data_IF_484726181610
#
_entry.id   IF_484726181610
#
_cell.length_a   1.000
_cell.length_b   1.000
_cell.length_c   1.000
_cell.angle_alpha   90.00
_cell.angle_beta   90.00
_cell.angle_gamma   90.00
#
_symmetry.space_group_name_H-M   'P 1'
#
loop_
_entity.id
_entity.type
_entity.pdbx_description
1 polymer ?
#
# COMPACT_ATOMS: atom_id res chain seq x y z
N UNK A 1 -35.98 -8.78 8.05
CA UNK A 1 -36.62 -9.76 9.16
C UNK A 1 -37.00 -11.35 8.49
N UNK A 2 -37.91 -11.01 6.99
CA UNK A 2 -38.70 -12.39 6.41
C UNK A 2 -36.94 -13.32 6.68
N UNK A 3 -35.98 -12.96 5.23
CA UNK A 3 -34.98 -13.77 4.94
C UNK A 3 -34.20 -14.16 6.41
N UNK A 4 -34.10 -13.36 7.48
CA UNK A 4 -33.50 -13.88 8.70
C UNK A 4 -33.95 -15.21 9.47
N UNK A 5 -35.62 -14.87 9.09
CA UNK A 5 -36.24 -16.13 9.81
C UNK A 5 -36.14 -17.35 8.72
N UNK A 6 -35.86 -17.43 7.41
CA UNK A 6 -35.48 -18.34 6.54
C UNK A 6 -34.20 -18.85 6.76
N UNK A 7 -33.30 -18.12 7.25
CA UNK A 7 -32.08 -18.81 7.65
C UNK A 7 -32.13 -19.33 8.90
N UNK A 8 -32.49 -18.83 9.89
CA UNK A 8 -33.07 -19.43 10.91
C UNK A 8 -33.42 -20.74 11.46
N UNK A 9 -34.31 -21.08 10.12
CA UNK A 9 -35.01 -22.42 10.25
C UNK A 9 -34.24 -23.33 9.40
N UNK A 10 -33.97 -22.64 8.07
CA UNK A 10 -32.62 -23.65 7.81
C UNK A 10 -31.48 -23.86 8.73
N UNK A 11 -31.11 -23.43 9.96
CA UNK A 11 -30.09 -23.73 10.75
C UNK A 11 -30.59 -25.17 11.54
N UNK A 12 -31.58 -24.57 11.92
CA UNK A 12 -32.49 -25.43 13.06
C UNK A 12 -32.22 -27.06 11.94
N UNK A 13 -33.36 -27.06 11.17
CA UNK A 13 -33.22 -28.25 9.93
C UNK A 13 -32.11 -28.63 9.63
N UNK A 14 -30.52 -28.23 9.55
CA UNK A 14 -29.37 -28.44 9.63
C UNK A 14 -28.77 -28.94 11.02
N UNK A 15 -29.47 -28.70 11.98
CA UNK A 15 -28.95 -29.35 13.53
C UNK A 15 -29.71 -30.15 13.58
N UNK A 16 -30.97 -30.81 13.00
CA UNK A 16 -31.75 -32.51 13.32
C UNK A 16 -30.84 -33.40 12.39
N UNK A 17 -30.09 -33.03 11.51
CA UNK A 17 -30.06 -34.15 10.86
C UNK A 17 -28.63 -34.61 11.17
N UNK A 18 -28.97 -36.01 11.94
CA UNK A 18 -28.22 -36.80 12.32
C UNK A 18 -27.34 -37.86 11.01
N UNK A 19 -26.24 -38.32 11.15
CA UNK A 19 -25.46 -38.70 9.72
C UNK A 19 -24.12 -39.33 10.83
N UNK A 20 -23.50 -40.64 10.28
CA UNK A 20 -22.78 -40.98 10.43
C UNK A 20 -21.34 -41.29 9.67
N UNK A 21 -21.68 -40.47 8.72
CA UNK A 21 -21.14 -40.03 7.58
C UNK A 21 -20.06 -38.63 7.99
N UNK A 22 -18.70 -39.07 7.90
CA UNK A 22 -17.79 -38.04 8.28
C UNK A 22 -17.14 -36.85 7.16
N UNK A 23 -17.62 -37.30 6.00
CA UNK A 23 -17.71 -36.22 4.56
C UNK A 23 -19.52 -35.33 5.57
N UNK A 24 -20.10 -35.97 5.39
CA UNK A 24 -21.82 -35.03 5.87
C UNK A 24 -21.79 -34.70 6.88
N UNK A 25 -21.07 -35.27 7.91
CA UNK A 25 -20.67 -34.26 9.34
C UNK A 25 -19.78 -32.90 8.59
N UNK A 26 -18.63 -32.82 8.16
CA UNK A 26 -18.07 -31.40 7.58
C UNK A 26 -18.88 -30.92 6.80
N UNK A 27 -19.81 -30.73 5.98
CA UNK A 27 -20.76 -30.67 5.43
C UNK A 27 -21.33 -29.68 5.94
N UNK A 28 -21.94 -30.84 6.65
CA UNK A 28 -23.33 -29.98 7.89
C UNK A 28 -22.96 -29.14 8.50
N UNK A 29 -21.47 -29.44 9.67
CA UNK A 29 -20.84 -28.28 10.64
C UNK A 29 -20.27 -26.68 9.49
N UNK A 30 -19.85 -27.24 8.14
CA UNK A 30 -19.30 -25.72 7.07
C UNK A 30 -21.01 -25.10 6.69
N UNK A 31 -22.20 -26.00 6.90
CA UNK A 31 -23.60 -24.90 6.26
C UNK A 31 -23.78 -24.05 7.11
N UNK A 32 -24.04 -24.94 8.58
CA UNK A 32 -24.01 -24.47 10.22
C UNK A 32 -23.58 -22.96 10.26
N UNK A 33 -22.09 -23.10 10.79
CA UNK A 33 -21.22 -22.12 10.47
C UNK A 33 -21.64 -21.30 9.72
N UNK A 34 -22.12 -21.21 8.30
CA UNK A 34 -22.15 -20.22 7.08
C UNK A 34 -23.61 -19.34 7.28
N UNK A 35 -24.79 -20.33 8.39
CA UNK A 35 -26.16 -19.54 8.52
C UNK A 35 -25.65 -19.02 9.88
N UNK A 36 -25.24 -19.38 10.61
CA UNK A 36 -24.27 -18.41 12.01
C UNK A 36 -24.09 -16.65 11.49
N UNK A 37 -23.26 -17.50 10.28
CA UNK A 37 -22.22 -16.18 10.00
C UNK A 37 -23.43 -15.37 8.93
N UNK A 38 -24.23 -15.32 8.25
CA UNK A 38 -25.24 -14.84 7.66
C UNK A 38 -26.20 -14.17 8.57
N UNK A 39 -27.19 -14.89 9.68
CA UNK A 39 -27.50 -14.35 10.25
C UNK A 39 -27.04 -12.94 11.19
N UNK A 40 -25.79 -13.32 11.40
CA UNK A 40 -24.78 -12.05 11.98
C UNK A 40 -24.75 -10.97 11.38
N UNK A 41 -24.76 -11.18 9.93
CA UNK A 41 -24.19 -9.95 8.38
C UNK A 41 -25.83 -9.24 8.75
N UNK A 42 -27.04 -10.31 8.78
CA UNK A 42 -28.46 -9.68 8.71
C UNK A 42 -28.45 -9.16 10.24
N UNK A 43 -28.00 -9.55 11.18
CA UNK A 43 -28.32 -8.83 12.54
C UNK A 43 -27.67 -7.02 12.32
N UNK A 44 -26.80 -7.47 12.02
CA UNK A 44 -25.60 -6.02 11.75
C UNK A 44 -26.25 -5.10 10.51
N UNK A 45 -26.67 -5.81 9.75
CA UNK A 45 -27.40 -4.80 8.86
C UNK A 45 -28.88 -4.30 8.84
N UNK A 46 -30.13 -4.66 9.92
CA UNK A 46 -31.01 -4.51 10.05
C UNK A 46 -30.95 -3.74 11.74
N UNK A 47 -29.51 -3.64 12.55
CA UNK A 47 -29.44 -2.91 13.40
C UNK A 47 -29.21 -1.24 13.62
N UNK A 48 -28.91 -0.84 14.54
CA UNK A 48 -28.00 0.11 15.05
C UNK A 48 -27.02 0.40 14.19
N UNK A 49 -26.47 1.20 13.56
CA UNK A 49 -25.25 1.39 13.03
C UNK A 49 -23.52 1.84 13.40
N UNK A 50 -24.35 2.22 14.92
CA UNK A 50 -22.94 2.89 15.44
C UNK A 50 -21.82 2.05 15.32
N UNK A 51 -20.79 2.97 15.19
CA UNK A 51 -19.06 2.46 14.93
C UNK A 51 -19.02 1.66 13.58
N UNK A 52 -20.48 1.58 12.49
CA UNK A 52 -20.51 1.15 11.07
C UNK A 52 -20.47 1.81 10.56
N UNK A 53 -19.10 1.52 8.87
CA UNK A 53 -19.80 2.16 7.73
C UNK A 53 -20.25 1.25 6.67
N UNK A 54 -21.68 1.52 6.34
CA UNK A 54 -22.48 1.33 5.31
C UNK A 54 -22.30 1.68 3.69
N UNK A 55 -21.87 0.66 3.08
CA UNK A 55 -21.76 1.89 1.45
C UNK A 55 -22.10 0.01 0.58
N UNK A 56 -22.81 0.74 -0.18
CA UNK A 56 -23.06 -0.43 -1.59
C UNK A 56 -21.38 -0.10 -2.64
N UNK A 57 -21.00 -1.34 -2.65
CA UNK A 57 -20.07 -1.24 -4.01
C UNK A 57 -20.43 -2.59 -4.84
N UNK A 58 -19.62 -2.41 -5.97
CA UNK A 58 -20.19 -3.20 -7.54
C UNK A 58 -20.30 -2.58 -8.37
N UNK A 59 -20.80 -3.42 -9.78
CA UNK A 59 -22.20 -2.63 -10.26
C UNK A 59 -23.31 -2.78 -10.13
N UNK A 60 -24.28 -1.86 -10.67
CA UNK A 60 -25.76 -1.90 -10.98
C UNK A 60 -26.08 -3.43 -11.13
N UNK A 61 -25.62 -4.03 -11.99
CA UNK A 61 -26.06 -5.61 -11.85
C UNK A 61 -25.21 -6.36 -10.99
N UNK A 62 -24.44 -5.76 -9.89
CA UNK A 62 -23.87 -6.67 -9.33
C UNK A 62 -23.41 -5.97 -7.91
N UNK A 63 -24.53 -5.56 -7.62
CA UNK A 63 -23.93 -4.80 -6.02
C UNK A 63 -23.65 -5.69 -4.92
N UNK A 64 -23.42 -5.02 -4.05
CA UNK A 64 -22.43 -5.74 -2.73
C UNK A 64 -23.10 -4.89 -1.58
N UNK A 65 -23.21 -4.69 -0.63
CA UNK A 65 -23.38 -4.36 0.63
C UNK A 65 -22.20 -4.31 1.68
N UNK A 66 -21.54 -3.55 2.16
CA UNK A 66 -20.20 -3.92 2.71
C UNK A 66 -20.63 -2.71 3.84
N UNK A 67 -20.56 -3.64 4.92
CA UNK A 67 -20.75 -2.93 6.48
C UNK A 67 -19.03 -3.36 6.64
N UNK A 68 -18.53 -1.70 7.21
CA UNK A 68 -17.08 -2.25 7.50
C UNK A 68 -16.78 -1.26 9.12
N UNK A 69 -16.57 -1.90 10.29
CA UNK A 69 -16.32 -1.41 11.47
C UNK A 69 -15.12 -0.28 11.54
N UNK A 70 -15.40 1.31 11.56
CA UNK A 70 -14.97 2.26 11.73
C UNK A 70 -13.58 2.02 12.54
N UNK A 71 -13.61 1.31 13.84
CA UNK A 71 -12.53 1.03 14.91
C UNK A 71 -12.74 -0.45 15.21
N UNK A 72 -11.41 -1.43 15.29
CA UNK A 72 -11.17 -2.22 15.52
C UNK A 72 -10.92 -2.81 16.41
N UNK A 73 -9.62 -1.77 17.51
CA UNK A 73 -9.82 -1.65 18.38
C UNK A 73 -10.59 -1.97 19.77
N UNK A 74 -11.81 -2.04 19.81
CA UNK A 74 -12.69 -3.12 21.00
C UNK A 74 -12.64 -4.38 20.66
N UNK A 75 -13.30 -4.52 19.66
CA UNK A 75 -13.38 -5.83 19.13
C UNK A 75 -11.67 -7.04 19.58
N UNK A 76 -10.85 -6.14 18.42
CA UNK A 76 -9.12 -7.04 18.70
C UNK A 76 -8.99 -6.57 20.46
N UNK A 77 -9.07 -6.06 21.38
CA UNK A 77 -8.74 -6.05 22.70
C UNK A 77 -9.56 -7.39 23.23
N UNK A 78 -10.87 -7.51 22.92
CA UNK A 78 -11.77 -8.77 23.46
C UNK A 78 -11.34 -9.93 23.21
N UNK A 79 -10.91 -9.99 21.30
CA UNK A 79 -10.67 -11.41 21.48
C UNK A 79 -9.38 -11.90 21.03
N UNK A 80 -8.32 -10.79 20.89
CA UNK A 80 -6.75 -11.35 21.08
C UNK A 80 -6.31 -10.49 22.12
N UNK A 81 -5.74 -9.42 22.61
CA UNK A 81 -5.34 -8.69 23.43
C UNK A 81 -5.42 -9.13 24.78
N UNK A 82 -6.27 -9.19 25.15
CA UNK A 82 -6.92 -10.03 26.70
C UNK A 82 -6.58 -11.36 26.70
N UNK A 83 -6.33 -12.21 25.46
CA UNK A 83 -6.85 -13.64 25.94
C UNK A 83 -5.15 -13.85 25.82
N UNK A 84 -4.38 -13.54 25.17
CA UNK A 84 -2.88 -14.29 24.86
C UNK A 84 -1.94 -12.80 24.37
N UNK A 85 -0.46 -12.94 24.58
CA UNK A 85 0.49 -11.97 24.52
C UNK A 85 0.71 -12.29 23.08
N UNK A 86 1.04 -11.19 22.36
CA UNK A 86 1.34 -11.00 20.90
C UNK A 86 2.59 -10.00 20.62
N UNK A 87 3.48 -11.01 19.38
CA UNK A 87 4.56 -10.31 19.41
C UNK A 87 4.06 -9.69 17.68
N UNK A 88 4.05 -8.45 17.80
CA UNK A 88 3.90 -7.79 16.34
C UNK A 88 5.20 -7.17 15.80
N UNK A 89 5.41 -7.69 14.61
CA UNK A 89 6.98 -7.46 14.11
C UNK A 89 6.35 -7.31 12.85
N UNK A 90 6.91 -5.81 12.04
CA UNK A 90 7.01 -5.58 10.94
C UNK A 90 8.15 -4.78 9.95
N UNK A 91 9.28 -4.79 9.17
CA UNK A 91 10.00 -3.73 8.85
C UNK A 91 9.20 -2.10 9.04
N UNK A 92 8.00 -1.81 8.79
CA UNK A 92 7.58 -0.72 9.19
C UNK A 92 6.39 -0.84 9.90
N UNK A 93 6.32 -0.46 10.98
CA UNK A 93 4.88 -0.19 12.20
C UNK A 93 5.07 1.35 12.56
N UNK A 94 3.82 2.13 12.09
CA UNK A 94 3.53 3.70 12.31
C UNK A 94 3.11 3.59 14.34
N UNK A 95 3.63 4.80 13.86
CA UNK A 95 3.62 5.32 16.03
C UNK A 95 2.20 4.81 16.05
N UNK A 96 1.21 5.57 15.00
CA UNK A 96 -0.10 5.51 15.82
C UNK A 96 -1.40 4.35 15.71
N UNK A 97 -0.23 2.81 15.74
CA UNK A 97 -0.77 1.79 15.00
C UNK A 97 -1.67 0.91 16.42
N UNK A 98 -0.96 0.88 17.70
CA UNK A 98 -1.32 0.48 18.82
C UNK A 98 -2.44 1.47 19.24
N UNK A 99 -2.93 2.57 18.64
CA UNK A 99 -3.97 3.22 19.15
C UNK A 99 -5.42 2.73 18.05
N UNK A 100 -5.13 2.48 16.92
CA UNK A 100 -5.47 1.76 16.15
C UNK A 100 -5.88 0.79 16.29
N UNK A 101 -5.25 -0.15 16.76
CA UNK A 101 -5.74 -1.82 17.13
C UNK A 101 -6.35 -1.85 18.41
N UNK A 102 -6.26 -0.78 19.58
CA UNK A 102 -6.96 -1.27 21.00
C UNK A 102 -5.83 -1.53 22.09
N UNK A 103 -4.79 -1.36 21.59
CA UNK A 103 -3.47 -1.61 22.65
C UNK A 103 -3.63 -0.50 23.77
N UNK A 104 -3.56 -0.46 24.90
CA UNK A 104 -3.38 0.53 25.34
C UNK A 104 -1.84 1.13 26.12
N UNK A 105 -1.70 2.15 26.14
CA UNK A 105 -0.31 2.27 26.42
C UNK A 105 0.17 1.59 27.07
N UNK A 106 -0.40 1.09 28.42
CA UNK A 106 0.15 0.50 29.27
C UNK A 106 0.59 -0.58 29.27
N UNK A 107 0.26 -1.64 28.61
CA UNK A 107 -0.36 -2.61 27.72
C UNK A 107 1.05 -3.13 26.66
N UNK A 108 1.98 -2.73 26.25
CA UNK A 108 2.79 -3.22 25.36
C UNK A 108 4.33 -2.46 25.36
N UNK A 109 5.11 -3.08 24.86
CA UNK A 109 6.36 -2.96 24.74
C UNK A 109 6.70 -2.08 23.33
N UNK A 110 7.51 -1.23 23.09
CA UNK A 110 8.11 -0.85 21.78
C UNK A 110 9.39 -0.97 21.57
N UNK A 111 9.85 -2.13 20.85
CA UNK A 111 11.34 -2.33 20.56
C UNK A 111 11.73 -2.07 18.80
N UNK A 112 12.33 -1.14 18.71
CA UNK A 112 12.71 -0.67 17.54
C UNK A 112 14.38 -1.24 17.11
N UNK A 113 14.24 -2.23 16.38
CA UNK A 113 15.39 -2.95 16.22
C UNK A 113 15.95 -2.32 14.96
N UNK A 114 16.92 -1.20 14.83
CA UNK A 114 17.76 -0.75 13.74
C UNK A 114 17.73 -1.54 12.42
N UNK A 115 17.55 -0.85 10.98
CA UNK A 115 18.21 -1.79 10.14
C UNK A 115 19.55 -2.23 10.43
N UNK A 116 19.79 -3.56 9.90
CA UNK A 116 21.57 -3.78 9.24
C UNK A 116 21.72 -2.86 8.54
N UNK A 117 21.18 -2.35 7.54
CA UNK A 117 21.26 -1.37 6.54
C UNK A 117 21.96 0.05 6.45
N UNK A 118 22.68 0.38 5.44
CA UNK A 118 23.37 2.16 5.57
C UNK A 118 22.44 2.55 4.76
N UNK A 119 21.32 3.25 5.36
CA UNK A 119 20.77 3.53 4.12
C UNK A 119 21.37 5.25 3.79
N UNK A 120 22.04 5.83 4.69
CA UNK A 120 22.20 7.10 4.60
C UNK A 120 23.56 7.21 3.35
N UNK A 121 24.22 6.36 3.52
CA UNK A 121 25.25 6.02 2.69
C UNK A 121 24.53 5.60 0.77
N UNK A 122 24.02 4.64 1.41
CA UNK A 122 23.47 3.44 -0.25
C UNK A 122 22.04 4.42 -0.47
N UNK A 123 21.52 4.68 0.01
CA UNK A 123 19.77 5.44 -0.53
C UNK A 123 19.73 6.94 -0.34
N UNK A 124 19.81 7.65 -1.60
CA UNK A 124 19.11 8.91 -1.52
C UNK A 124 17.76 9.32 -2.00
N UNK A 125 16.80 9.90 -1.30
CA UNK A 125 16.38 10.51 -1.26
C UNK A 125 15.58 11.74 -2.35
N UNK A 126 15.11 11.33 -3.79
CA UNK A 126 15.08 12.64 -4.37
C UNK A 126 13.86 13.16 -4.88
N UNK A 127 13.63 14.33 -4.34
CA UNK A 127 12.37 15.54 -4.58
C UNK A 127 12.49 16.22 -5.93
N UNK A 128 11.85 15.88 -6.89
CA UNK A 128 11.76 16.64 -7.94
C UNK A 128 10.91 18.08 -7.72
N UNK A 129 10.69 19.40 -7.51
CA UNK A 129 10.77 20.25 -6.59
C UNK A 129 10.55 21.17 -7.33
N UNK A 130 11.63 21.16 -8.47
CA UNK A 130 11.30 22.11 -9.75
C UNK A 130 9.88 21.58 -10.77
N UNK A 131 8.81 20.52 -10.50
CA UNK A 131 8.14 20.63 -11.41
C UNK A 131 7.03 20.74 -11.01
N UNK A 132 5.43 21.23 -11.93
CA UNK A 132 4.34 21.61 -11.87
C UNK A 132 3.91 20.77 -10.10
N UNK A 133 2.89 22.15 -9.99
CA UNK A 133 1.64 21.13 -9.05
C UNK A 133 1.06 20.33 -9.06
N UNK A 134 0.76 18.90 -9.06
CA UNK A 134 0.08 17.60 -9.11
C UNK A 134 -1.51 18.53 -9.81
N UNK A 135 -1.75 19.27 -8.81
CA UNK A 135 -3.25 19.99 -9.28
C UNK A 135 -3.58 20.48 -10.88
N UNK A 136 -2.03 20.76 -11.37
CA UNK A 136 -2.14 21.33 -12.65
C UNK A 136 -2.40 20.58 -13.91
N UNK A 137 -2.89 21.00 -15.01
CA UNK A 137 -3.14 19.89 -16.22
C UNK A 137 -2.23 19.83 -17.19
N UNK A 138 -1.20 20.99 -17.30
CA UNK A 138 0.10 20.19 -17.92
C UNK A 138 1.24 20.23 -17.56
N UNK A 139 1.58 18.75 -16.78
CA UNK A 139 2.51 18.58 -16.46
C UNK A 139 3.23 16.82 -16.82
N UNK A 140 2.46 16.00 -17.40
CA UNK A 140 2.38 14.99 -17.54
C UNK A 140 3.90 14.98 -18.33
N UNK A 141 4.46 15.99 -19.22
CA UNK A 141 5.36 16.34 -20.58
C UNK A 141 6.65 16.32 -19.26
N UNK A 142 6.45 17.60 -18.51
CA UNK A 142 7.97 17.64 -17.26
C UNK A 142 8.03 16.32 -16.49
N UNK A 143 7.09 15.74 -15.97
CA UNK A 143 6.88 14.46 -15.21
C UNK A 143 7.62 13.49 -16.05
N UNK A 144 7.19 12.94 -17.53
CA UNK A 144 8.00 11.86 -18.36
C UNK A 144 9.81 12.34 -18.86
N UNK A 145 10.07 13.38 -18.86
CA UNK A 145 10.79 14.12 -19.30
C UNK A 145 12.12 13.63 -18.04
N UNK A 146 11.69 13.98 -16.86
CA UNK A 146 11.99 13.75 -15.38
C UNK A 146 12.36 12.05 -15.54
N UNK A 147 11.57 11.38 -15.83
CA UNK A 147 11.09 9.82 -15.42
C UNK A 147 12.42 9.69 -16.33
N UNK A 148 12.08 9.92 -17.68
CA UNK A 148 13.42 9.36 -18.64
C UNK A 148 15.37 9.72 -18.22
N UNK A 149 14.91 10.62 -17.91
CA UNK A 149 16.61 11.41 -17.43
C UNK A 149 17.35 10.60 -16.15
N UNK A 150 16.47 10.55 -15.36
CA UNK A 150 16.56 9.06 -13.94
C UNK A 150 16.59 7.92 -14.54
N UNK A 151 15.89 7.36 -15.15
CA UNK A 151 15.81 5.82 -16.19
C UNK A 151 17.16 5.63 -16.98
N UNK A 152 17.85 6.72 -17.65
CA UNK A 152 18.93 6.34 -18.26
C UNK A 152 20.14 6.77 -17.01
N UNK A 153 19.95 7.39 -16.34
CA UNK A 153 21.35 7.53 -15.42
C UNK A 153 21.17 6.51 -14.41
N UNK A 154 20.07 5.31 -14.51
CA UNK A 154 20.06 4.08 -13.77
C UNK A 154 20.06 3.10 -14.04
N UNK A 155 20.27 2.68 -16.06
CA UNK A 155 20.51 2.46 -16.72
C UNK A 155 19.44 1.26 -17.02
N UNK A 156 18.40 1.64 -16.80
CA UNK A 156 17.41 1.34 -17.15
C UNK A 156 16.89 0.29 -15.99
N UNK A 157 17.35 -0.04 -14.57
CA UNK A 157 17.32 -0.10 -12.97
C UNK A 157 16.11 -0.01 -12.07
N UNK A 158 14.69 0.57 -13.18
CA UNK A 158 13.69 0.85 -12.49
C UNK A 158 12.60 0.42 -11.94
N UNK A 159 12.04 0.84 -11.26
CA UNK A 159 10.78 0.76 -10.67
C UNK A 159 9.73 1.74 -10.90
N UNK A 160 8.90 2.22 -11.74
CA UNK A 160 8.14 3.36 -11.63
C UNK A 160 6.74 3.10 -11.28
N UNK A 161 6.79 4.03 -10.05
CA UNK A 161 4.95 4.04 -8.89
C UNK A 161 4.07 5.12 -9.66
N UNK A 162 3.01 4.52 -10.37
CA UNK A 162 2.00 5.00 -10.64
C UNK A 162 0.85 5.10 -9.73
N UNK A 163 0.28 6.36 -9.69
CA UNK A 163 -1.05 6.41 -9.00
C UNK A 163 -2.45 5.48 -9.35
N UNK A 164 -2.40 5.68 -10.81
CA UNK A 164 -3.37 5.54 -11.81
C UNK A 164 -3.04 4.97 -12.76
N UNK A 165 -3.77 4.03 -13.25
CA UNK A 165 -3.26 3.07 -14.84
C UNK A 165 -3.32 4.11 -16.10
N UNK A 166 -4.19 5.13 -15.92
CA UNK A 166 -4.12 6.34 -16.60
C UNK A 166 -2.63 6.91 -16.89
N UNK A 167 -2.33 7.40 -16.19
CA UNK A 167 -0.63 7.86 -15.86
C UNK A 167 0.23 6.99 -16.36
N UNK A 168 -0.09 5.98 -15.65
CA UNK A 168 1.21 4.50 -16.34
C UNK A 168 0.73 4.15 -17.64
N UNK A 169 -0.12 4.45 -18.48
CA UNK A 169 0.16 4.18 -20.21
C UNK A 169 0.05 5.30 -20.59
N UNK A 170 -0.22 6.56 -20.23
CA UNK A 170 0.29 7.79 -20.41
C UNK A 170 1.94 7.94 -20.50
N UNK A 171 2.65 7.62 -19.52
CA UNK A 171 4.01 7.23 -19.32
C UNK A 171 4.74 6.52 -20.07
N UNK A 172 3.96 5.59 -19.83
CA UNK A 172 4.30 4.14 -21.39
C UNK A 172 4.33 3.99 -22.94
N UNK A 173 3.16 4.86 -22.83
CA UNK A 173 3.39 5.63 -24.41
C UNK A 173 3.72 6.46 -24.65
N UNK A 174 4.44 7.22 -23.98
CA UNK A 174 5.39 8.49 -24.11
C UNK A 174 6.89 8.02 -23.98
N UNK A 175 7.02 6.89 -23.43
CA UNK A 175 8.82 6.87 -23.01
C UNK A 175 9.34 5.38 -23.79
N UNK A 176 8.17 4.41 -24.10
CA UNK A 176 8.63 3.10 -24.64
C UNK A 176 9.58 3.47 -25.73
N UNK A 177 9.66 4.28 -26.64
CA UNK A 177 10.09 4.73 -28.27
C UNK A 177 11.04 5.49 -27.72
N UNK A 178 11.11 6.11 -26.72
CA UNK A 178 12.70 7.15 -26.56
C UNK A 178 13.81 6.45 -25.45
N UNK A 179 13.16 5.44 -24.74
CA UNK A 179 14.03 4.78 -24.22
C UNK A 179 14.86 3.77 -24.60
N UNK A 180 16.27 3.10 -24.44
CA UNK A 180 16.54 1.71 -25.44
C UNK A 180 16.15 0.82 -24.12
N UNK A 181 15.83 0.74 -23.29
CA UNK A 181 15.51 -0.09 -22.00
C UNK A 181 13.81 -0.84 -22.14
N UNK A 182 14.32 -1.96 -22.02
CA UNK A 182 12.54 -2.74 -22.13
C UNK A 182 11.95 -2.29 -20.87
N UNK A 183 10.63 -1.61 -21.34
CA UNK A 183 9.77 -0.85 -20.21
C UNK A 183 8.84 -2.57 -20.13
N UNK A 184 8.29 -2.95 -19.04
CA UNK A 184 7.05 -3.76 -18.91
C UNK A 184 6.46 -3.41 -17.92
N UNK A 185 4.75 -3.51 -18.48
CA UNK A 185 3.56 -2.66 -18.30
C UNK A 185 2.99 -3.64 -17.01
N UNK A 186 2.33 -3.64 -15.95
CA UNK A 186 1.62 -4.60 -15.10
C UNK A 186 0.41 -5.57 -15.71
N UNK A 187 0.04 -4.34 -16.80
CA UNK A 187 -1.29 -5.20 -17.49
C UNK A 187 -1.01 -6.42 -19.10
N UNK A 188 0.46 -6.32 -18.96
CA UNK A 188 1.04 -7.38 -20.20
C UNK A 188 1.30 -8.79 -19.72
N UNK A 189 1.62 -9.36 -18.11
CA UNK A 189 1.79 -10.79 -17.51
C UNK A 189 0.96 -10.67 -16.72
N UNK A 190 0.83 -11.75 -16.02
CA UNK A 190 0.20 -12.30 -14.52
C UNK A 190 1.40 -11.80 -14.00
N UNK A 191 0.88 -11.16 -12.48
CA UNK A 191 2.34 -10.90 -11.74
C UNK A 191 3.48 -10.91 -11.00
N UNK A 192 3.06 -12.40 -11.11
CA UNK A 192 4.49 -13.18 -10.46
C UNK A 192 5.63 -13.69 -12.07
N UNK A 193 4.89 -13.40 -13.32
CA UNK A 193 5.41 -13.53 -14.82
C UNK A 193 6.61 -12.62 -14.74
N UNK A 194 5.59 -10.87 -14.46
CA UNK A 194 5.81 -9.77 -14.80
C UNK A 194 7.42 -9.24 -13.77
N UNK A 195 7.42 -9.92 -12.89
CA UNK A 195 8.04 -9.86 -11.51
C UNK A 195 9.42 -10.96 -11.64
N UNK A 196 9.13 -12.06 -12.43
CA UNK A 196 10.45 -12.95 -12.73
C UNK A 196 11.07 -12.25 -14.17
N UNK A 197 10.53 -11.70 -14.81
CA UNK A 197 10.81 -11.31 -16.02
C UNK A 197 11.70 -9.98 -15.71
N UNK A 198 11.31 -8.98 -14.86
CA UNK A 198 11.89 -8.07 -14.35
C UNK A 198 12.79 -8.12 -13.32
N UNK A 199 13.12 -9.44 -12.89
CA UNK A 199 14.03 -9.83 -12.23
C UNK A 199 15.27 -10.13 -12.78
N UNK A 200 14.94 -11.09 -14.21
CA UNK A 200 15.84 -11.26 -14.76
C UNK A 200 16.84 -10.62 -15.91
N UNK A 201 16.37 -9.23 -15.62
CA UNK A 201 17.44 -8.45 -17.24
C UNK A 201 17.45 -7.36 -15.86
N UNK A 202 18.74 -7.03 -15.79
CA UNK A 202 19.29 -5.77 -15.00
C UNK A 202 18.64 -4.27 -15.62
N UNK A 203 19.08 -4.21 -16.79
CA UNK A 203 19.02 -3.16 -18.02
C UNK A 203 16.87 -3.03 -18.04
N UNK A 204 16.19 -3.04 -17.41
CA UNK A 204 14.54 -3.52 -17.89
C UNK A 204 13.83 -3.00 -16.83
N UNK A 205 12.94 -1.70 -16.93
CA UNK A 205 12.01 -1.06 -16.24
C UNK A 205 10.96 -1.73 -15.95
N UNK A 206 10.28 -1.35 -15.05
CA UNK A 206 8.94 -1.64 -14.21
C UNK A 206 7.86 -0.60 -14.52
N UNK A 207 6.90 -0.46 -15.05
CA UNK A 207 5.77 0.84 -15.02
C UNK A 207 4.64 -0.19 -14.16
N UNK A 208 4.37 -0.05 -12.94
CA UNK A 208 2.96 -0.19 -12.39
C UNK A 208 3.05 0.66 -11.48
N UNK A 209 1.42 0.24 -10.85
CA UNK A 209 0.40 0.99 -10.12
C UNK A 209 0.82 0.83 -8.66
N UNK A 210 1.30 1.46 -7.71
CA UNK A 210 1.28 1.18 -6.41
C UNK A 210 0.77 0.30 -5.37
N UNK A 211 -0.47 0.22 -6.02
CA UNK A 211 -0.50 -1.09 -5.24
C UNK A 211 -0.25 -2.42 -5.96
N UNK A 212 0.72 -2.79 -6.87
CA UNK A 212 1.04 -3.96 -7.59
C UNK A 212 2.17 -4.31 -6.57
N UNK A 213 2.77 -3.79 -5.93
CA UNK A 213 4.43 -4.24 -4.64
C UNK A 213 3.72 -4.57 -3.32
N UNK A 214 2.80 -4.64 -2.68
CA UNK A 214 1.74 -4.90 -1.93
C UNK A 214 2.08 -6.45 -2.06
N UNK A 215 2.71 -6.89 -0.57
CA UNK A 215 2.81 -8.06 -0.41
C UNK A 215 4.12 -9.32 -1.48
N UNK A 216 4.78 -7.95 -1.70
CA UNK A 216 6.02 -8.83 -2.88
C UNK A 216 7.35 -8.03 -2.37
N UNK A 217 7.94 -9.38 -2.47
CA UNK A 217 9.96 -9.38 -2.45
C UNK A 217 10.38 -9.21 -3.73
N UNK A 218 11.35 -8.59 -4.71
CA UNK A 218 11.84 -8.19 -5.62
C UNK A 218 12.77 -8.89 -5.33
N UNK A 219 13.56 -9.89 -6.23
CA UNK A 219 15.21 -10.32 -5.86
C UNK A 219 15.93 -9.69 -7.16
N UNK A 220 17.28 -9.57 -6.23
CA UNK A 220 18.06 -9.22 -7.58
C UNK A 220 18.52 -7.20 -7.37
N UNK A 221 20.10 -7.66 -8.11
CA UNK A 221 20.32 -6.51 -8.34
C UNK A 221 19.90 -5.13 -9.32
N UNK A 222 18.92 -5.48 -10.26
CA UNK A 222 18.12 -5.23 -10.17
C UNK A 222 17.14 -3.29 -10.25
N UNK A 223 17.75 -3.43 -9.11
CA UNK A 223 16.74 -2.13 -9.03
C UNK A 223 17.54 -1.02 -7.92
N UNK A 224 17.87 -0.31 -8.46
CA UNK A 224 18.41 1.05 -8.67
C UNK A 224 17.35 2.08 -8.27
N UNK A 225 16.61 2.62 -9.05
CA UNK A 225 15.35 3.82 -8.94
C UNK A 225 14.31 3.18 -8.90
N UNK A 226 13.60 3.79 -7.35
CA UNK A 226 12.35 3.66 -7.31
C UNK A 226 11.85 4.74 -7.61
N UNK A 227 10.74 5.42 -8.75
CA UNK A 227 9.80 6.59 -9.42
C UNK A 227 8.62 6.18 -8.19
N UNK A 228 8.20 7.65 -7.85
CA UNK A 228 6.72 7.58 -7.28
C UNK A 228 6.56 8.75 -7.78
N UNK A 229 5.21 8.91 -8.88
CA UNK A 229 5.01 9.66 -9.57
C UNK A 229 4.03 10.55 -9.21
N UNK A 230 3.41 10.36 -7.97
CA UNK A 230 2.87 11.56 -7.20
C UNK A 230 2.76 10.81 -5.50
N UNK A 231 2.43 11.49 -4.30
CA UNK A 231 1.73 11.32 -3.00
C UNK A 231 0.76 10.55 -2.93
N UNK A 232 1.08 9.66 -2.40
CA UNK A 232 0.18 7.67 -2.40
C UNK A 232 -1.18 8.51 -1.51
N UNK A 233 -1.73 9.38 -1.30
CA UNK A 233 -2.96 9.97 -0.58
C UNK A 233 -3.75 8.91 -0.89
N UNK A 234 -5.31 8.54 -0.15
CA UNK A 234 -6.09 7.80 -0.02
C UNK A 234 -7.18 7.91 -0.73
N UNK A 235 -8.23 7.64 -1.70
CA UNK A 235 -8.94 8.01 -2.06
C UNK A 235 -9.78 9.08 -2.02
N UNK A 236 -10.10 10.47 -2.00
CA UNK A 236 -11.48 11.07 -1.17
C UNK A 236 -12.60 10.27 -1.16
N UNK A 237 -12.86 9.78 -2.36
CA UNK A 237 -14.21 8.84 -2.28
C UNK A 237 -14.43 7.67 -1.73
N UNK A 238 -13.28 7.12 -1.19
CA UNK A 238 -13.51 6.03 -0.37
C UNK A 238 -14.38 5.90 0.78
N UNK A 239 -15.27 5.30 0.69
CA UNK A 239 -16.12 5.53 1.67
C UNK A 239 -16.16 5.41 3.80
N UNK A 240 -14.88 4.69 3.84
CA UNK A 240 -14.44 3.90 4.91
C UNK A 240 -13.95 5.87 5.47
N UNK A 241 -12.79 5.66 4.12
CA UNK A 241 -12.03 6.88 5.26
C UNK A 241 -12.58 8.02 4.70
N UNK A 242 -13.68 8.00 4.22
CA UNK A 242 -14.28 9.13 4.81
C UNK A 242 -15.11 9.46 5.85
N UNK A 243 -15.83 7.92 6.04
CA UNK A 243 -16.26 8.26 7.64
C UNK A 243 -15.00 8.20 8.92
N UNK A 244 -14.22 7.25 8.68
CA UNK A 244 -12.95 7.92 9.20
C UNK A 244 -12.56 9.41 9.61
N UNK A 245 -12.48 10.26 8.39
CA UNK A 245 -12.26 11.41 8.51
C UNK A 245 -12.83 12.30 9.39
N UNK A 246 -14.59 11.81 9.28
CA UNK A 246 -15.42 12.79 9.83
C UNK A 246 -15.13 12.24 11.51
N UNK A 247 -15.22 11.26 12.11
CA UNK A 247 -14.57 11.04 13.68
C UNK A 247 -13.51 11.48 13.95
N UNK A 248 -11.84 11.80 13.15
CA UNK A 248 -11.16 12.62 13.60
C UNK A 248 -11.59 14.25 13.05
N UNK A 249 -12.61 14.91 12.38
CA UNK A 249 -12.41 16.21 12.25
C UNK A 249 -11.63 16.90 11.58
N UNK A 250 -11.06 17.99 12.02
CA UNK A 250 -9.91 18.76 11.43
C UNK A 250 -8.68 18.20 11.21
N UNK A 251 -8.60 17.33 12.27
CA UNK A 251 -6.78 16.78 12.44
C UNK A 251 -6.84 15.25 12.03
N UNK A 252 -7.50 14.68 10.91
CA UNK A 252 -7.95 14.10 9.88
C UNK A 252 -6.44 13.55 9.33
N UNK A 253 -6.95 14.32 8.64
CA UNK A 253 -5.32 14.67 7.41
C UNK A 253 -3.85 14.39 7.85
N UNK A 254 -3.70 14.66 9.34
CA UNK A 254 -2.78 14.88 10.13
C UNK A 254 -2.68 13.29 10.73
N UNK A 255 -3.52 12.98 10.97
CA UNK A 255 -3.93 12.00 12.00
C UNK A 255 -3.65 10.42 11.47
N UNK A 256 -4.50 10.34 10.08
CA UNK A 256 -4.66 9.97 9.19
C UNK A 256 -3.95 9.97 7.95
N UNK A 257 -4.21 10.69 6.80
CA UNK A 257 -3.61 10.84 5.72
C UNK A 257 -2.18 10.33 5.54
N UNK A 258 -1.33 11.38 6.28
CA UNK A 258 0.19 11.34 6.02
C UNK A 258 1.21 10.32 6.62
N UNK A 259 0.37 9.35 8.00
CA UNK A 259 0.84 8.16 8.78
C UNK A 259 0.75 7.29 7.01
N UNK A 260 -0.98 6.85 6.44
CA UNK A 260 -1.08 6.27 5.36
C UNK A 260 0.14 6.77 4.20
N UNK A 261 0.27 7.71 4.04
CA UNK A 261 0.86 8.17 2.63
C UNK A 261 2.87 8.13 2.98
N UNK A 262 3.13 7.98 4.49
CA UNK A 262 4.61 8.11 4.68
C UNK A 262 4.59 6.02 4.58
N UNK A 263 4.09 5.70 5.38
CA UNK A 263 3.99 3.91 5.43
C UNK A 263 4.40 3.08 4.02
N UNK A 264 3.15 4.08 2.86
CA UNK A 264 3.69 3.57 1.44
C UNK A 264 4.71 4.18 1.06
N UNK A 265 5.37 5.13 1.26
CA UNK A 265 6.50 5.87 0.82
C UNK A 265 7.83 4.94 1.22
N UNK A 266 7.85 4.37 2.78
CA UNK A 266 9.03 3.63 3.22
C UNK A 266 8.78 1.90 2.92
N UNK A 267 7.44 1.60 2.41
CA UNK A 267 7.56 0.08 1.94
C UNK A 267 7.83 0.31 0.46
N UNK A 268 8.02 1.33 0.05
CA UNK A 268 8.24 1.37 -1.86
C UNK A 268 9.95 1.95 -1.58
N UNK A 269 10.31 2.61 -0.55
CA UNK A 269 11.84 2.26 -0.37
C UNK A 269 12.67 1.13 0.53
N UNK A 270 11.79 0.76 1.11
CA UNK A 270 11.97 -0.56 1.55
C UNK A 270 12.09 -2.15 0.48
N UNK A 271 12.02 -1.71 -1.00
CA UNK A 271 12.25 -2.23 -2.25
C UNK A 271 13.54 -1.98 -2.54
N UNK A 272 14.26 -0.86 -2.39
CA UNK A 272 15.64 -0.10 -2.86
C UNK A 272 16.39 -0.97 -2.53
N UNK A 273 17.07 -0.99 -1.09
CA UNK A 273 17.79 -1.56 -0.11
C UNK A 273 17.18 -2.82 0.55
N UNK A 274 17.84 -4.36 -0.04
CA UNK A 274 17.52 -5.40 0.53
C UNK A 274 18.48 -6.68 0.92
N UNK A 275 19.97 -5.60 0.85
CA UNK A 275 21.53 -6.13 0.92
C UNK A 275 22.03 -4.68 1.23
N UNK A 276 23.13 -5.04 2.18
CA UNK A 276 24.31 -4.14 2.59
C UNK A 276 25.01 -3.55 1.11
N UNK A 277 25.06 -3.75 0.09
CA UNK A 277 25.63 -3.76 -1.40
C UNK A 277 24.71 -3.34 -2.19
N UNK A 278 23.19 -3.16 -1.78
CA UNK A 278 22.42 -2.37 -2.62
C UNK A 278 22.69 -1.26 -2.74
N UNK A 279 22.43 0.04 -3.70
CA UNK A 279 22.66 1.29 -3.68
C UNK A 279 21.26 1.47 -4.80
N UNK A 280 20.89 3.04 -4.22
CA UNK A 280 19.54 3.33 -5.26
C UNK A 280 19.04 5.04 -4.85
N UNK A 281 18.34 5.39 -5.68
CA UNK A 281 17.61 6.52 -5.55
C UNK A 281 15.86 6.27 -5.06
N UNK A 282 15.36 6.86 -4.44
CA UNK A 282 13.77 7.07 -4.12
C UNK A 282 13.56 8.15 -4.62
N UNK A 283 12.62 8.25 -5.89
CA UNK A 283 12.41 9.69 -6.55
C UNK A 283 10.95 9.63 -6.71
N UNK A 284 10.67 10.77 -5.87
CA UNK A 284 9.42 10.99 -5.37
C UNK A 284 9.16 12.72 -6.51
N UNK A 285 8.59 12.51 -7.47
CA UNK A 285 8.45 13.36 -8.56
C UNK A 285 6.88 13.96 -8.00
N UNK A 286 6.68 14.62 -6.96
CA UNK A 286 5.61 15.26 -5.76
C UNK A 286 6.05 16.42 -5.59
N UNK A 287 6.14 17.73 -6.05
CA UNK A 287 7.04 18.97 -5.54
C UNK A 287 6.09 19.59 -3.75
N UNK A 288 4.76 18.14 -3.69
CA UNK A 288 4.36 18.86 -2.30
C UNK A 288 4.87 18.12 -0.84
N UNK A 289 5.94 17.42 -1.03
CA UNK A 289 6.82 16.75 -0.35
C UNK A 289 7.75 17.65 -0.13
N UNK A 290 7.76 18.77 -0.39
CA UNK A 290 8.78 20.31 -0.27
C UNK A 290 7.92 21.31 -0.30
N UNK A 291 7.35 21.25 -0.27
CA UNK A 291 6.48 22.89 -0.64
C UNK A 291 5.50 23.17 0.18
N UNK A 292 4.91 22.00 0.71
CA UNK A 292 4.13 21.60 1.93
C UNK A 292 4.31 21.30 3.53
N UNK A 293 3.91 21.93 4.72
CA UNK A 293 4.50 21.58 5.93
C UNK A 293 4.30 20.29 6.28
N UNK A 294 3.57 19.46 5.63
CA UNK A 294 3.68 18.10 6.17
C UNK A 294 4.57 16.84 5.39
N UNK A 295 5.59 17.70 4.60
CA UNK A 295 6.61 16.81 3.75
C UNK A 295 7.84 16.20 4.79
N UNK A 296 8.09 17.71 5.63
CA UNK A 296 9.26 17.20 6.69
C UNK A 296 8.31 16.12 7.46
N UNK A 297 6.90 15.71 7.83
CA UNK A 297 6.72 14.64 9.13
C UNK A 297 6.51 13.49 7.84
N UNK A 298 6.59 13.75 6.83
CA UNK A 298 6.49 12.42 6.12
C UNK A 298 8.02 11.37 5.91
N UNK A 299 8.96 13.04 5.34
CA UNK A 299 10.53 12.71 5.00
C UNK A 299 11.05 11.98 6.89
N UNK A 300 10.56 12.24 7.89
CA UNK A 300 11.02 12.17 9.34
C UNK A 300 10.20 10.36 9.00
N UNK A 301 9.65 10.05 8.61
CA UNK A 301 9.15 8.86 8.95
C UNK A 301 9.96 7.40 7.93
N UNK A 302 10.53 8.10 7.03
CA UNK A 302 11.49 6.87 6.16
C UNK A 302 12.41 6.90 6.56
N UNK A 303 13.26 5.63 5.69
CA UNK A 303 14.48 5.77 6.32
C UNK A 303 15.52 6.41 6.70
N UNK A 304 16.56 6.87 7.15
CA UNK A 304 17.73 7.97 6.94
C UNK A 304 18.34 7.59 5.57
N UNK A 305 18.00 8.60 5.05
CA UNK A 305 18.49 8.65 3.61
C UNK A 305 19.12 10.26 3.18
N UNK A 306 19.80 10.29 2.18
CA UNK A 306 20.33 11.45 1.99
C UNK A 306 19.13 12.09 1.19
N UNK A 307 18.72 13.95 1.40
CA UNK A 307 17.90 14.17 0.98
C UNK A 307 18.45 15.45 -0.06
N UNK A 308 17.93 15.10 -1.13
CA UNK A 308 18.21 16.41 -2.48
C UNK A 308 17.01 16.70 -2.70
N UNK A 309 17.05 18.09 -3.76
CA UNK A 309 16.24 18.56 -4.69
C UNK A 309 16.77 18.87 -5.95
N UNK A 310 18.20 18.37 -6.30
CA UNK A 310 19.44 18.60 -7.10
C UNK A 310 18.75 17.27 -8.24
N UNK A 311 18.22 17.35 -9.39
CA UNK A 311 18.14 16.64 -10.35
C UNK A 311 19.73 15.95 -11.06
N UNK A 312 20.42 16.32 -10.60
CA UNK A 312 22.43 16.50 -10.98
C UNK A 312 22.66 15.55 -10.01
N UNK A 313 22.11 15.56 -9.01
CA UNK A 313 22.81 14.58 -7.70
C UNK A 313 22.06 13.40 -7.98
N UNK A 314 20.91 13.27 -8.16
CA UNK A 314 20.52 12.12 -8.16
C UNK A 314 20.50 11.30 -9.46
N UNK A 315 21.06 11.76 -10.31
CA UNK A 315 22.01 11.38 -11.46
C UNK A 315 23.14 10.72 -11.29
N UNK A 316 23.69 11.37 -10.97
CA UNK A 316 25.37 11.18 -9.89
C UNK A 316 25.53 10.69 -9.32
N UNK A 317 24.39 10.15 -8.43
CA UNK A 317 24.35 9.49 -7.38
C UNK A 317 24.19 7.40 -8.20
N UNK A 318 22.60 7.86 -9.08
CA UNK A 318 22.95 6.53 -9.76
C UNK A 318 23.83 5.77 -10.62
N UNK A 319 24.55 6.84 -11.19
CA UNK A 319 25.61 6.77 -12.20
C UNK A 319 26.75 5.93 -11.44
N UNK A 320 26.85 6.32 -10.12
CA UNK A 320 27.75 5.83 -9.38
C UNK A 320 27.48 4.53 -8.78
N UNK A 321 26.01 4.26 -8.19
CA UNK A 321 25.34 3.35 -8.12
C UNK A 321 25.81 2.43 -9.25
N UNK A 322 25.62 2.49 -10.16
CA UNK A 322 25.57 1.10 -11.47
C UNK A 322 26.87 1.04 -11.23
N UNK A 323 28.15 2.25 -11.13
CA UNK A 323 29.27 1.23 -11.67
C UNK A 323 30.01 0.99 -10.43
N UNK A 324 29.54 0.88 -9.82
CA UNK A 324 30.03 0.15 -8.19
C UNK A 324 29.13 -1.23 -7.86
N UNK A 325 28.00 -1.76 -8.64
CA UNK A 325 27.33 -3.26 -8.29
C UNK A 325 28.10 -4.54 -9.07
#
# INVERSE_FOLDING_TARGET
NELRGRVNEALESLRTIATSDDSAKQRKLRAQSLCTRLIGDLDLALQDRAGYVAYVSGTPERCSLEMRPLDVGPALYESVWSQRTAILTSATIPTNLPARIGLPPEKFDVHNVASPFDYERNALLYCAAHLPDPAQGNRDKAVHAEIEQLIIAAGGRTLALFTSYARLNAAYSDLSDRLEFEILKQDDLPKMELLRKFAESESTCLFATQSFFQGVDVPGSTLSLVIIDRLPFPVPTDPLMSARREVHGKSAFTAIDIPIVATKLAQASGRLIRTQTDMGVVAVLDPRLVTKGYGKTIIAMLPPMEFTKSNARAQEFLSYAISNL
#
